data_IF_989728723773
#
_entry.id   IF_989728723773
#
_cell.length_a   1.000
_cell.length_b   1.000
_cell.length_c   1.000
_cell.angle_alpha   90.00
_cell.angle_beta   90.00
_cell.angle_gamma   90.00
#
_symmetry.space_group_name_H-M   'P 1'
#
loop_
_entity.id
_entity.type
_entity.pdbx_description
1 polymer ?
#
# COMPACT_ATOMS: atom_id res chain seq x y z
N UNK A 1 -18.69 49.12 24.61
CA UNK A 1 -17.73 47.88 24.53
C UNK A 1 -18.91 46.51 25.43
N UNK A 2 -18.96 45.17 25.15
CA UNK A 2 -19.85 44.83 25.75
C UNK A 2 -18.86 44.18 27.49
N UNK A 3 -19.70 44.81 28.58
CA UNK A 3 -19.03 44.55 29.55
C UNK A 3 -19.25 43.21 30.03
N UNK A 4 -18.23 42.78 30.53
CA UNK A 4 -18.13 41.34 30.92
C UNK A 4 -17.99 41.29 32.24
N UNK A 5 -18.47 40.66 32.89
CA UNK A 5 -19.33 40.19 33.72
C UNK A 5 -19.33 38.83 34.32
N UNK A 6 -18.81 38.72 35.92
CA UNK A 6 -18.87 37.12 36.65
C UNK A 6 -19.95 36.39 36.01
N UNK A 7 -20.37 35.02 35.64
CA UNK A 7 -21.38 34.64 35.31
C UNK A 7 -21.52 33.93 36.77
N UNK A 8 -20.72 34.18 38.22
CA UNK A 8 -20.91 33.37 39.12
C UNK A 8 -21.53 34.59 39.98
N UNK A 9 -20.48 35.53 40.21
CA UNK A 9 -21.22 36.69 41.46
C UNK A 9 -21.20 38.36 40.75
N UNK A 10 -21.53 38.25 39.50
CA UNK A 10 -21.84 39.56 38.56
C UNK A 10 -21.22 40.84 38.54
N UNK A 11 -19.89 40.17 39.54
CA UNK A 11 -18.76 41.12 39.30
C UNK A 11 -17.96 41.60 37.88
N UNK A 12 -17.39 42.72 38.09
CA UNK A 12 -16.98 43.41 36.84
C UNK A 12 -15.14 43.32 36.80
N UNK A 13 -14.71 43.04 37.98
CA UNK A 13 -13.41 43.01 38.12
C UNK A 13 -12.59 41.45 37.87
N UNK A 14 -12.22 41.41 36.72
CA UNK A 14 -11.77 40.79 35.83
C UNK A 14 -10.95 40.41 35.47
N UNK A 15 -9.54 39.32 35.31
CA UNK A 15 -8.59 39.61 34.69
C UNK A 15 -8.45 38.59 33.59
N UNK A 16 -8.08 38.41 32.30
CA UNK A 16 -7.85 37.56 31.27
C UNK A 16 -6.18 37.58 30.74
N UNK A 17 -6.50 36.08 30.93
CA UNK A 17 -4.83 35.41 30.40
C UNK A 17 -5.12 34.37 29.03
N UNK A 18 -4.14 34.70 28.19
CA UNK A 18 -4.18 34.59 26.15
C UNK A 18 -3.90 33.53 26.48
N UNK A 19 -4.56 32.48 25.89
CA UNK A 19 -4.25 30.86 25.51
C UNK A 19 -3.54 30.94 24.33
N UNK A 20 -2.94 29.56 24.52
CA UNK A 20 -2.51 29.06 22.81
C UNK A 20 -3.40 28.93 21.96
N UNK A 21 -4.67 28.85 22.27
CA UNK A 21 -5.23 28.38 21.17
C UNK A 21 -6.53 29.79 20.69
N UNK A 22 -5.85 31.23 20.89
CA UNK A 22 -6.32 32.23 20.82
C UNK A 22 -8.00 32.89 21.66
N UNK A 23 -7.97 31.63 22.44
CA UNK A 23 -9.19 31.65 23.92
C UNK A 23 -8.50 32.36 24.90
N UNK A 24 -9.49 33.13 25.74
CA UNK A 24 -8.70 33.71 26.91
C UNK A 24 -9.49 33.19 28.30
N UNK A 25 -8.72 32.56 28.87
CA UNK A 25 -9.07 32.55 30.13
C UNK A 25 -9.21 33.69 31.02
N UNK A 26 -10.76 33.52 31.12
CA UNK A 26 -11.05 35.10 32.53
C UNK A 26 -11.22 34.38 33.98
N UNK A 27 -10.51 34.94 34.40
CA UNK A 27 -10.58 34.71 36.32
C UNK A 27 -11.50 35.99 36.72
N UNK A 28 -11.94 35.97 37.68
CA UNK A 28 -13.15 37.02 38.74
C UNK A 28 -12.08 36.98 39.65
N UNK A 29 -11.61 38.08 40.25
CA UNK A 29 -10.81 38.36 41.33
C UNK A 29 -11.46 38.33 42.49
N UNK A 30 -12.78 38.77 42.50
CA UNK A 30 -13.69 38.38 43.82
C UNK A 30 -14.25 37.14 44.14
N UNK A 31 -14.44 36.09 43.15
CA UNK A 31 -14.97 34.83 43.83
C UNK A 31 -14.03 33.83 43.16
N UNK A 32 -12.90 33.89 42.57
CA UNK A 32 -12.19 33.18 41.87
C UNK A 32 -12.49 31.96 40.92
N UNK A 33 -14.23 32.67 40.38
CA UNK A 33 -14.27 31.86 39.37
C UNK A 33 -13.16 31.70 38.20
N UNK A 34 -13.20 30.61 37.19
CA UNK A 34 -12.64 30.79 36.03
C UNK A 34 -13.07 30.52 34.82
N UNK A 35 -13.34 31.15 33.49
CA UNK A 35 -14.07 30.37 32.55
C UNK A 35 -13.56 30.84 31.07
N UNK A 36 -13.16 30.24 30.07
CA UNK A 36 -12.57 30.29 28.92
C UNK A 36 -14.03 30.92 27.83
N UNK A 37 -13.52 31.79 27.49
CA UNK A 37 -13.94 32.87 26.58
C UNK A 37 -13.93 32.72 24.94
N UNK A 38 -14.49 33.00 24.12
CA UNK A 38 -13.97 32.75 22.57
C UNK A 38 -14.11 31.47 21.90
N UNK A 39 -14.14 31.49 20.61
CA UNK A 39 -14.06 29.90 20.20
C UNK A 39 -12.42 29.90 20.00
N UNK A 40 -12.21 28.58 20.07
CA UNK A 40 -10.70 28.05 19.49
C UNK A 40 -10.76 27.88 17.83
N UNK A 41 -10.06 29.01 17.33
CA UNK A 41 -9.41 29.48 16.49
C UNK A 41 -8.44 27.99 16.11
N UNK A 42 -8.45 27.18 14.97
CA UNK A 42 -7.44 26.60 14.46
C UNK A 42 -6.10 27.43 13.83
N UNK A 43 -5.06 27.18 14.40
CA UNK A 43 -3.87 27.85 14.35
C UNK A 43 -3.99 27.46 12.80
N UNK A 44 -3.55 28.94 11.62
CA UNK A 44 -3.34 28.82 10.33
C UNK A 44 -2.03 28.51 9.91
N UNK A 45 -0.98 28.29 10.81
CA UNK A 45 0.26 27.76 10.90
C UNK A 45 0.40 26.14 11.23
N UNK A 46 -0.78 25.49 11.47
CA UNK A 46 -0.36 24.01 11.67
C UNK A 46 -0.96 23.54 10.09
N UNK A 47 -0.02 22.91 9.68
CA UNK A 47 -0.14 22.10 7.87
C UNK A 47 -1.70 21.28 8.54
N UNK A 48 -2.31 21.08 7.61
CA UNK A 48 -3.37 20.33 7.43
C UNK A 48 -3.15 18.89 7.96
N UNK A 49 -3.91 17.75 8.56
CA UNK A 49 -3.55 16.84 8.79
C UNK A 49 -3.54 16.26 7.28
N UNK A 50 -2.44 15.36 6.57
CA UNK A 50 -2.59 14.98 5.22
C UNK A 50 -3.43 13.41 5.36
N UNK A 51 -4.68 13.45 4.89
CA UNK A 51 -5.27 12.24 4.84
C UNK A 51 -5.07 11.41 3.90
N UNK A 52 -5.76 10.63 4.07
CA UNK A 52 -4.82 9.07 2.85
C UNK A 52 -5.58 9.66 1.62
N UNK A 53 -6.86 9.81 1.76
CA UNK A 53 -7.70 10.77 0.75
C UNK A 53 -6.87 11.65 -0.42
N UNK A 54 -6.34 12.58 0.33
CA UNK A 54 -5.50 13.76 0.20
C UNK A 54 -3.63 13.44 -0.63
N UNK A 55 -3.10 12.58 0.38
CA UNK A 55 -2.15 11.66 -0.29
C UNK A 55 -2.20 10.93 -1.41
N UNK A 56 -3.57 10.27 -1.42
CA UNK A 56 -3.57 9.52 -2.97
C UNK A 56 -3.97 10.79 -3.94
N UNK A 57 -4.60 11.91 -3.74
CA UNK A 57 -4.95 12.57 -4.80
C UNK A 57 -3.46 13.49 -5.25
N UNK A 58 -2.65 13.06 -4.52
CA UNK A 58 -1.35 13.71 -4.43
C UNK A 58 -0.34 12.93 -5.38
N UNK A 59 -0.97 11.65 -5.69
CA UNK A 59 -0.53 10.59 -6.18
C UNK A 59 -0.09 10.33 -7.59
N UNK A 60 1.05 10.16 -8.14
CA UNK A 60 1.17 10.25 -9.93
C UNK A 60 0.11 9.30 -10.51
N UNK A 61 -1.07 10.25 -11.48
CA UNK A 61 -1.63 9.37 -12.69
C UNK A 61 -1.59 9.23 -14.17
N UNK A 62 -2.01 8.73 -14.76
CA UNK A 62 -1.97 8.11 -16.20
C UNK A 62 -1.65 9.45 -17.18
N UNK A 63 -2.62 10.54 -16.26
CA UNK A 63 -2.52 11.99 -17.37
C UNK A 63 -0.80 12.64 -17.01
N UNK A 64 0.33 12.31 -15.53
CA UNK A 64 1.27 12.82 -15.82
C UNK A 64 2.27 11.93 -17.16
N UNK A 65 1.60 10.97 -17.76
CA UNK A 65 2.47 10.76 -18.75
C UNK A 65 2.63 11.60 -19.66
N UNK A 66 3.78 11.78 -20.80
CA UNK A 66 3.96 12.90 -21.85
C UNK A 66 3.30 12.43 -23.00
N UNK A 67 3.16 12.97 -23.94
CA UNK A 67 2.71 11.99 -24.87
C UNK A 67 3.41 11.15 -25.97
N UNK A 68 4.51 12.21 -26.09
CA UNK A 68 5.77 11.17 -26.55
C UNK A 68 5.90 10.17 -26.02
N UNK A 69 5.91 9.69 -24.66
CA UNK A 69 5.91 8.52 -23.81
C UNK A 69 5.02 7.61 -23.80
N UNK A 70 4.02 7.89 -24.30
CA UNK A 70 2.59 6.96 -24.36
C UNK A 70 2.85 6.75 -26.07
N UNK A 71 2.92 6.85 -26.89
CA UNK A 71 3.19 7.06 -28.30
C UNK A 71 3.95 5.57 -28.39
N UNK A 72 5.24 6.32 -27.72
CA UNK A 72 6.43 4.68 -27.16
C UNK A 72 5.61 3.87 -26.59
N UNK A 73 4.94 3.58 -25.45
CA UNK A 73 4.65 2.48 -25.41
C UNK A 73 3.58 1.83 -26.05
N UNK A 74 2.62 2.55 -26.58
CA UNK A 74 1.88 2.02 -27.80
C UNK A 74 2.56 1.30 -28.91
N UNK A 75 3.62 1.56 -28.74
CA UNK A 75 4.30 1.10 -30.16
C UNK A 75 5.27 -0.21 -29.75
N UNK A 76 5.93 -0.05 -28.50
CA UNK A 76 6.15 -1.13 -27.57
C UNK A 76 5.40 -2.55 -27.00
N UNK A 77 3.96 -2.23 -27.06
CA UNK A 77 2.88 -3.03 -26.92
C UNK A 77 2.51 -3.97 -28.03
N UNK A 78 2.65 -3.03 -29.13
CA UNK A 78 2.18 -3.60 -30.41
C UNK A 78 3.46 -4.45 -31.17
N UNK A 79 4.51 -4.41 -30.60
CA UNK A 79 5.76 -5.25 -30.65
C UNK A 79 5.86 -6.54 -29.82
N UNK A 80 5.76 -6.20 -28.61
CA UNK A 80 5.52 -7.19 -27.66
C UNK A 80 4.47 -8.58 -27.65
N UNK A 81 3.38 -7.57 -28.53
CA UNK A 81 1.89 -8.78 -29.20
C UNK A 81 2.40 -9.39 -30.40
N UNK A 82 3.55 -9.38 -31.18
CA UNK A 82 4.01 -9.98 -32.53
C UNK A 82 4.31 -11.32 -32.15
N UNK A 83 5.18 -10.96 -31.13
CA UNK A 83 5.74 -12.24 -30.64
C UNK A 83 4.76 -13.14 -29.81
N UNK A 84 3.64 -13.03 -29.80
CA UNK A 84 2.84 -13.73 -29.19
C UNK A 84 3.15 -14.40 -27.80
N UNK A 85 3.08 -14.05 -26.86
CA UNK A 85 3.99 -14.76 -25.36
C UNK A 85 2.59 -15.58 -24.88
N UNK A 86 2.72 -17.01 -25.16
CA UNK A 86 2.10 -18.09 -24.36
C UNK A 86 1.57 -17.36 -22.81
N UNK A 87 0.34 -17.91 -22.43
CA UNK A 87 0.53 -17.64 -21.14
C UNK A 87 1.08 -18.85 -20.27
N UNK A 88 1.85 -18.88 -19.42
CA UNK A 88 2.17 -20.00 -18.54
C UNK A 88 1.07 -21.24 -17.85
N UNK A 89 0.96 -22.41 -18.52
CA UNK A 89 -0.36 -23.06 -18.42
C UNK A 89 -0.46 -23.69 -17.11
N UNK A 90 0.79 -23.56 -15.90
CA UNK A 90 0.27 -23.60 -14.74
C UNK A 90 -0.08 -22.71 -13.98
N UNK A 91 -0.39 -21.41 -14.16
CA UNK A 91 -0.62 -20.66 -13.72
C UNK A 91 -2.13 -20.47 -13.53
N UNK A 92 -2.81 -20.71 -14.66
CA UNK A 92 -4.48 -21.22 -14.09
C UNK A 92 -4.68 -22.12 -13.01
N UNK A 93 -3.89 -23.30 -12.99
CA UNK A 93 -4.16 -24.67 -11.84
C UNK A 93 -3.79 -23.61 -10.49
N UNK A 94 -2.57 -23.36 -10.57
CA UNK A 94 -1.62 -22.50 -9.20
C UNK A 94 -3.10 -21.69 -8.35
N UNK A 95 -3.76 -20.09 -9.68
CA UNK A 95 -4.30 -20.22 -8.85
C UNK A 95 -5.92 -20.13 -8.14
N UNK A 96 -6.40 -20.87 -8.80
CA UNK A 96 -7.51 -22.00 -8.79
C UNK A 96 -7.20 -22.31 -7.23
N UNK A 97 -6.56 -23.29 -6.99
CA UNK A 97 -6.28 -23.80 -5.68
C UNK A 97 -5.72 -22.93 -4.59
N UNK A 98 -5.01 -22.10 -4.84
CA UNK A 98 -4.71 -20.96 -3.58
C UNK A 98 -5.94 -20.22 -3.93
N UNK A 99 -6.84 -19.52 -4.57
CA UNK A 99 -7.66 -19.10 -4.47
C UNK A 99 -8.87 -19.70 -3.02
N UNK A 100 -9.19 -20.95 -3.78
CA UNK A 100 -10.19 -21.71 -3.10
C UNK A 100 -9.58 -21.82 -1.34
N UNK A 101 -7.92 -21.81 -1.46
CA UNK A 101 -7.11 -22.14 0.18
C UNK A 101 -7.25 -20.76 0.93
N UNK A 102 -7.07 -19.69 0.11
CA UNK A 102 -7.31 -18.34 0.69
C UNK A 102 -8.64 -17.95 1.16
N UNK A 103 -9.59 -18.53 0.77
CA UNK A 103 -10.57 -18.37 1.56
C UNK A 103 -11.31 -18.10 2.58
N UNK A 104 -12.11 -17.50 3.69
CA UNK A 104 -11.81 -17.47 5.07
C UNK A 104 -12.02 -18.84 5.73
N UNK A 105 -12.47 -19.98 4.91
CA UNK A 105 -12.99 -20.99 5.79
C UNK A 105 -12.20 -22.40 4.56
N UNK A 106 -11.16 -21.97 4.02
CA UNK A 106 -10.32 -22.72 3.30
C UNK A 106 -9.03 -22.55 4.27
N UNK A 107 -8.83 -21.53 4.74
CA UNK A 107 -7.62 -20.88 5.07
C UNK A 107 -7.23 -20.90 6.37
N UNK A 108 -8.26 -21.54 7.25
CA UNK A 108 -8.39 -22.20 8.63
C UNK A 108 -7.60 -23.20 8.40
N UNK A 109 -8.17 -24.14 7.64
CA UNK A 109 -7.56 -25.67 7.25
C UNK A 109 -6.61 -25.57 6.35
N UNK A 110 -6.20 -24.45 5.81
CA UNK A 110 -4.99 -24.80 4.59
C UNK A 110 -3.48 -25.67 4.74
N UNK A 111 -3.23 -27.04 4.53
CA UNK A 111 -2.21 -27.44 5.09
C UNK A 111 -0.49 -26.87 4.83
N UNK A 112 -0.31 -27.62 5.44
CA UNK A 112 0.95 -26.92 6.12
C UNK A 112 2.23 -26.46 4.67
N UNK A 113 2.02 -28.09 3.97
CA UNK A 113 2.81 -28.22 2.95
C UNK A 113 2.55 -27.54 1.24
N UNK A 114 1.34 -27.05 1.56
CA UNK A 114 0.51 -26.08 0.38
C UNK A 114 1.22 -24.57 0.96
N UNK A 115 0.90 -24.20 2.24
CA UNK A 115 1.36 -22.56 2.35
C UNK A 115 2.91 -22.51 2.04
N UNK A 116 3.43 -24.13 2.33
CA UNK A 116 5.10 -23.55 1.89
C UNK A 116 5.40 -23.71 0.10
N UNK A 117 4.81 -24.60 -0.27
CA UNK A 117 4.52 -24.52 -1.72
C UNK A 117 4.44 -23.09 -2.07
N UNK A 118 2.82 -22.79 -1.91
CA UNK A 118 2.65 -21.30 -2.58
C UNK A 118 4.05 -20.32 -2.11
N UNK A 119 4.65 -20.31 -0.98
CA UNK A 119 5.57 -18.96 -0.49
C UNK A 119 6.72 -19.63 -1.30
N UNK A 120 7.21 -20.93 -1.70
CA UNK A 120 8.79 -21.16 -2.31
C UNK A 120 8.29 -20.86 -3.89
N UNK A 121 7.34 -21.60 -4.50
CA UNK A 121 6.98 -21.72 -5.72
C UNK A 121 7.32 -20.53 -6.42
N UNK A 122 7.70 -20.61 -7.54
CA UNK A 122 8.14 -19.64 -8.82
C UNK A 122 7.19 -19.45 -9.64
N UNK A 123 6.28 -20.20 -9.69
CA UNK A 123 4.32 -19.97 -10.47
C UNK A 123 3.70 -18.97 -10.17
N UNK A 124 3.16 -18.10 -11.28
CA UNK A 124 2.63 -16.99 -11.02
C UNK A 124 3.79 -15.15 -11.16
N UNK A 125 4.51 -15.47 -9.77
CA UNK A 125 5.74 -14.88 -9.26
C UNK A 125 6.67 -14.99 -9.01
N UNK A 126 8.19 -14.68 -8.72
CA UNK A 126 9.16 -15.25 -8.09
C UNK A 126 9.13 -14.25 -6.72
N UNK A 127 9.10 -14.74 -5.07
CA UNK A 127 9.03 -13.95 -4.27
C UNK A 127 10.87 -13.58 -4.26
N UNK A 128 11.32 -14.49 -4.89
CA UNK A 128 13.08 -13.99 -4.62
C UNK A 128 13.51 -15.28 -3.34
N UNK A 129 14.54 -14.59 -2.38
CA UNK A 129 15.37 -16.01 -1.85
C UNK A 129 14.40 -16.11 -0.48
N UNK A 130 14.18 -17.46 -0.38
CA UNK A 130 13.62 -18.04 0.43
C UNK A 130 14.35 -18.08 1.86
N UNK A 131 15.11 -18.48 1.61
CA UNK A 131 16.22 -18.55 2.40
C UNK A 131 16.08 -18.78 4.40
N UNK A 132 15.12 -17.21 4.49
CA UNK A 132 14.70 -16.91 5.74
C UNK A 132 13.88 -17.83 5.64
N UNK A 133 13.11 -17.87 4.93
CA UNK A 133 11.55 -18.77 5.60
C UNK A 133 11.80 -20.23 5.67
N UNK A 134 12.52 -20.46 5.23
CA UNK A 134 12.32 -21.82 4.96
C UNK A 134 13.79 -22.47 6.30
N UNK A 135 14.32 -21.27 7.06
CA UNK A 135 14.88 -21.59 7.81
C UNK A 135 14.22 -21.48 9.90
N UNK A 136 13.28 -19.96 8.77
CA UNK A 136 11.98 -20.32 10.68
C UNK A 136 11.40 -21.18 10.14
N UNK A 137 10.76 -21.98 9.20
CA UNK A 137 9.94 -22.64 9.00
C UNK A 137 10.53 -24.46 9.44
N UNK A 138 11.86 -24.95 9.47
CA UNK A 138 12.40 -25.64 9.69
C UNK A 138 12.51 -25.28 11.73
N UNK A 139 12.80 -24.38 12.15
CA UNK A 139 12.68 -24.01 13.43
C UNK A 139 11.52 -23.82 14.05
N UNK A 140 10.70 -23.77 13.91
CA UNK A 140 9.44 -23.59 14.39
C UNK A 140 8.79 -24.89 14.16
N UNK A 141 8.87 -25.77 13.10
CA UNK A 141 8.02 -27.16 12.65
C UNK A 141 6.84 -26.34 11.71
N UNK A 142 5.99 -27.65 11.08
CA UNK A 142 5.59 -27.57 10.18
C UNK A 142 3.69 -26.92 10.72
N UNK A 143 3.45 -27.22 11.84
CA UNK A 143 2.95 -26.77 11.99
C UNK A 143 2.76 -25.60 12.53
N UNK A 144 3.22 -25.02 13.57
CA UNK A 144 3.68 -23.82 14.28
C UNK A 144 3.55 -22.73 12.73
N UNK A 145 4.73 -23.45 12.17
CA UNK A 145 4.99 -22.44 10.90
C UNK A 145 3.18 -21.47 9.88
N UNK A 146 2.79 -23.00 9.55
CA UNK A 146 1.80 -22.66 9.32
C UNK A 146 0.67 -22.04 9.73
N UNK A 147 0.42 -22.15 10.91
CA UNK A 147 -0.22 -21.54 11.85
C UNK A 147 -0.38 -20.11 11.44
N UNK A 148 0.80 -19.65 12.11
CA UNK A 148 1.58 -18.11 11.43
C UNK A 148 1.43 -17.51 10.18
N UNK A 149 1.99 -18.48 9.15
CA UNK A 149 1.64 -18.14 7.43
C UNK A 149 -0.35 -17.45 7.58
N UNK A 150 -1.33 -18.82 8.35
CA UNK A 150 -2.27 -18.27 8.24
C UNK A 150 -2.97 -17.27 8.78
N UNK A 151 -1.98 -16.39 9.90
CA UNK A 151 -2.96 -15.30 10.47
C UNK A 151 -1.72 -14.68 9.66
N UNK A 152 -0.71 -14.34 9.17
CA UNK A 152 -0.78 -13.30 7.94
C UNK A 152 -1.55 -13.56 7.04
N UNK A 153 -1.55 -14.85 6.35
CA UNK A 153 -2.83 -14.23 5.08
C UNK A 153 -4.32 -13.62 5.61
N UNK A 154 -4.91 -14.05 7.20
CA UNK A 154 -6.26 -14.20 7.40
C UNK A 154 -6.29 -12.51 7.94
N UNK A 155 -5.10 -11.70 8.06
CA UNK A 155 -4.97 -10.75 8.47
C UNK A 155 -4.78 -9.57 7.06
N UNK A 156 -3.86 -9.93 6.17
CA UNK A 156 -4.50 -9.44 5.58
C UNK A 156 -5.40 -9.23 4.14
N UNK A 157 -5.82 -10.59 4.24
CA UNK A 157 -7.21 -10.58 2.86
C UNK A 157 -8.71 -10.17 4.16
N UNK A 158 -8.80 -11.05 5.27
CA UNK A 158 -9.68 -10.83 6.02
C UNK A 158 -9.90 -10.18 7.78
N UNK A 159 -8.59 -9.40 7.76
CA UNK A 159 -8.39 -8.58 9.29
C UNK A 159 -9.80 -7.18 8.89
N UNK A 160 -9.59 -6.78 10.28
CA UNK A 160 -10.68 -6.13 10.31
C UNK A 160 -11.20 -4.98 9.39
N UNK A 161 -12.43 -4.19 9.39
CA UNK A 161 -12.88 -3.49 8.00
C UNK A 161 -12.59 -2.31 8.57
N UNK A 162 -12.74 -2.15 9.30
CA UNK A 162 -11.99 -0.43 9.89
C UNK A 162 -10.48 -0.49 9.70
N UNK A 163 -9.91 -1.39 9.03
CA UNK A 163 -8.29 -0.96 8.30
C UNK A 163 -8.49 -1.27 6.92
N UNK A 164 -8.33 -0.33 5.87
CA UNK A 164 -7.88 -0.54 4.67
C UNK A 164 -6.81 -1.52 3.81
N UNK A 165 -6.58 -2.07 3.00
CA UNK A 165 -5.50 -3.21 2.52
C UNK A 165 -4.12 -2.53 2.53
N UNK A 166 -3.94 -1.12 2.14
CA UNK A 166 -2.37 -0.43 2.76
C UNK A 166 -2.43 -0.69 4.17
N UNK A 167 -3.14 -0.27 5.23
CA UNK A 167 -2.68 -0.35 6.52
C UNK A 167 -2.58 -1.91 6.88
N UNK A 168 -3.44 -2.51 6.48
CA UNK A 168 -2.93 -4.07 6.89
C UNK A 168 -1.72 -4.70 6.19
N UNK A 169 -1.45 -4.63 4.91
CA UNK A 169 -0.15 -4.29 4.31
C UNK A 169 1.20 -4.20 4.88
N UNK A 170 0.79 -2.88 5.10
CA UNK A 170 2.61 -2.12 5.91
C UNK A 170 1.98 -2.11 7.02
N UNK A 171 1.26 -2.79 7.86
CA UNK A 171 1.37 -3.25 9.39
C UNK A 171 2.04 -4.99 9.33
N UNK A 172 1.80 -5.63 8.59
CA UNK A 172 3.09 -6.97 8.15
C UNK A 172 4.24 -6.72 7.93
N UNK A 173 4.18 -5.96 6.36
CA UNK A 173 5.80 -5.88 6.37
C UNK A 173 6.63 -4.63 7.44
N UNK A 174 5.93 -4.22 8.57
CA UNK A 174 6.64 -3.20 9.39
C UNK A 174 7.25 -3.87 10.76
N UNK A 175 6.71 -5.58 10.51
CA UNK A 175 7.14 -6.16 11.67
C UNK A 175 6.55 -6.08 12.97
N UNK A 176 4.67 -5.72 12.95
CA UNK A 176 3.99 -5.73 14.08
C UNK A 176 3.83 -7.27 14.28
N UNK A 177 3.54 -7.95 15.18
CA UNK A 177 3.49 -9.40 15.64
C UNK A 177 2.16 -9.79 15.39
N UNK A 178 2.32 -10.02 14.31
CA UNK A 178 1.19 -10.68 13.40
C UNK A 178 1.55 -11.97 12.52
N UNK A 179 1.57 -12.98 12.82
CA UNK A 179 1.76 -13.84 11.93
C UNK A 179 3.52 -14.31 11.66
N UNK A 180 3.85 -14.62 10.79
CA UNK A 180 5.32 -15.12 10.53
C UNK A 180 5.90 -14.06 10.03
N UNK A 181 7.12 -13.38 10.43
CA UNK A 181 7.98 -12.33 10.25
C UNK A 181 8.51 -12.87 8.84
N UNK A 182 9.19 -13.71 8.57
CA UNK A 182 9.45 -14.30 7.82
C UNK A 182 9.37 -14.56 6.30
N UNK A 183 7.62 -13.95 6.69
CA UNK A 183 6.48 -14.99 5.31
C UNK A 183 6.10 -13.24 4.98
N UNK A 184 5.87 -12.59 6.14
CA UNK A 184 5.73 -10.46 6.41
C UNK A 184 6.53 -10.36 5.40
N UNK A 185 6.98 -10.47 4.03
CA UNK A 185 8.07 -9.73 3.07
C UNK A 185 6.44 -9.38 2.16
N UNK A 186 7.50 -8.15 1.51
CA UNK A 186 6.56 -7.28 0.57
C UNK A 186 6.14 -8.24 -0.66
N UNK A 187 7.24 -9.19 -0.82
CA UNK A 187 7.32 -10.13 -2.23
C UNK A 187 5.80 -10.72 -1.59
N UNK A 188 5.83 -11.87 -1.04
CA UNK A 188 5.03 -12.52 -0.51
C UNK A 188 3.60 -12.31 -0.42
N UNK A 189 3.48 -11.37 0.31
CA UNK A 189 1.72 -10.55 0.38
C UNK A 189 1.25 -9.99 -0.78
N UNK A 190 2.09 -9.51 -1.76
CA UNK A 190 1.89 -9.10 -3.08
C UNK A 190 1.27 -10.55 -3.99
N UNK A 191 2.13 -11.26 -2.91
CA UNK A 191 1.49 -12.43 -4.17
C UNK A 191 0.49 -13.36 -3.99
N UNK A 192 0.00 -13.26 -2.39
CA UNK A 192 -1.12 -13.53 -2.24
C UNK A 192 -2.27 -12.55 -2.90
N UNK A 193 -2.36 -11.35 -2.74
CA UNK A 193 -2.89 -10.37 -3.73
C UNK A 193 -3.33 -10.97 -5.03
N UNK A 194 -1.92 -11.04 -5.63
CA UNK A 194 -2.32 -11.29 -7.78
C UNK A 194 -2.91 -12.70 -7.56
N UNK A 195 -2.34 -13.95 -6.41
CA UNK A 195 -3.71 -14.67 -6.29
C UNK A 195 -5.35 -14.67 -6.17
N UNK A 196 -5.67 -13.50 -5.33
CA UNK A 196 -6.74 -13.52 -4.86
C UNK A 196 -7.34 -12.70 -5.20
N UNK A 197 -6.86 -11.37 -5.76
CA UNK A 197 -7.45 -10.29 -7.13
C UNK A 197 -6.63 -10.13 -7.95
N UNK A 198 -6.79 -11.39 -9.39
CA UNK A 198 -6.33 -11.48 -10.15
C UNK A 198 -6.60 -10.61 -11.67
N UNK A 199 -7.50 -10.05 -11.47
CA UNK A 199 -8.37 -8.99 -12.38
C UNK A 199 -7.46 -7.59 -11.68
N UNK A 200 -7.09 -7.60 -10.33
CA UNK A 200 -6.66 -5.64 -10.49
C UNK A 200 -4.89 -5.96 -9.94
N UNK A 201 -4.65 -7.04 -9.54
CA UNK A 201 -2.68 -7.41 -9.19
C UNK A 201 -2.27 -7.73 -9.92
N UNK A 202 -1.20 -6.78 -10.45
CA UNK A 202 -0.10 -7.26 -11.36
C UNK A 202 0.94 -8.27 -10.82
N UNK A 203 1.48 -9.13 -11.53
CA UNK A 203 2.07 -9.74 -10.62
C UNK A 203 3.68 -9.44 -10.69
N UNK A 204 3.80 -8.29 -10.36
CA UNK A 204 5.24 -7.28 -9.87
C UNK A 204 5.27 -7.47 -8.43
N UNK A 205 5.73 -8.06 -7.82
CA UNK A 205 6.02 -8.34 -6.06
C UNK A 205 6.32 -7.34 -5.26
N UNK A 206 6.75 -6.46 -5.45
CA UNK A 206 7.90 -5.25 -5.20
C UNK A 206 7.83 -3.51 -5.17
N UNK A 207 7.69 -3.00 -4.66
CA UNK A 207 6.87 -1.27 -5.06
C UNK A 207 8.64 -0.91 -5.73
N UNK A 208 9.67 -1.31 -4.64
CA UNK A 208 11.28 -1.02 -5.05
C UNK A 208 12.46 -1.96 -5.20
N UNK A 209 13.23 -2.25 -6.27
CA UNK A 209 14.03 -2.88 -6.02
C UNK A 209 14.60 -2.54 -7.34
N UNK A 210 16.18 -3.31 -7.62
CA UNK A 210 17.61 -2.29 -7.79
C UNK A 210 16.92 -2.46 -9.70
N UNK A 211 15.78 -2.88 -10.36
CA UNK A 211 15.79 -2.74 -11.83
C UNK A 211 14.34 -2.77 -11.79
N UNK A 212 13.62 -3.47 -11.22
CA UNK A 212 12.54 -4.59 -11.42
C UNK A 212 10.94 -4.34 -10.30
N UNK A 213 10.90 -3.48 -9.34
CA UNK A 213 10.41 -2.40 -8.56
C UNK A 213 9.11 -1.61 -9.57
N UNK A 214 8.25 -2.26 -8.73
CA UNK A 214 7.28 -0.48 -9.84
C UNK A 214 7.37 0.52 -10.00
N UNK A 215 7.92 0.85 -8.68
CA UNK A 215 8.76 2.28 -8.98
C UNK A 215 9.94 2.38 -9.99
N UNK A 216 10.76 1.56 -10.48
CA UNK A 216 11.96 1.89 -11.61
C UNK A 216 11.37 1.53 -12.42
N UNK A 217 10.07 0.33 -12.74
CA UNK A 217 9.17 0.33 -13.91
C UNK A 217 8.46 1.69 -14.38
N UNK A 218 7.82 2.31 -13.63
CA UNK A 218 7.15 3.14 -13.47
C UNK A 218 8.10 4.38 -14.44
N UNK A 219 9.48 4.68 -13.62
CA UNK A 219 10.45 5.56 -14.08
C UNK A 219 11.02 5.05 -15.51
N UNK A 220 11.42 3.89 -15.84
CA UNK A 220 11.99 3.46 -16.90
C UNK A 220 11.08 3.93 -18.29
N UNK A 221 9.59 3.07 -17.90
CA UNK A 221 8.81 2.74 -18.74
C UNK A 221 7.98 4.46 -19.23
N UNK A 222 7.47 4.57 -18.07
CA UNK A 222 6.54 6.23 -18.63
C UNK A 222 7.20 7.06 -17.92
N UNK A 223 8.43 7.48 -17.74
CA UNK A 223 8.88 8.06 -17.29
C UNK A 223 8.14 8.87 -15.60
N UNK A 224 7.83 8.29 -14.80
CA UNK A 224 7.15 9.15 -13.84
C UNK A 224 8.03 8.60 -12.79
N UNK A 225 7.87 9.49 -11.80
CA UNK A 225 8.75 9.84 -10.68
C UNK A 225 8.09 9.31 -9.27
N UNK A 226 7.56 7.98 -8.89
CA UNK A 226 6.92 7.57 -7.76
C UNK A 226 7.65 8.19 -6.66
N UNK A 227 6.81 8.37 -5.26
CA UNK A 227 7.71 8.57 -4.17
C UNK A 227 8.33 7.79 -3.08
N UNK A 228 9.33 7.97 -2.75
CA UNK A 228 10.15 7.16 -1.96
C UNK A 228 9.27 6.84 -0.76
N UNK A 229 9.30 5.28 0.16
CA UNK A 229 8.68 4.96 1.00
C UNK A 229 9.00 5.71 2.62
N UNK A 230 8.25 5.93 2.98
CA UNK A 230 7.67 6.65 4.54
C UNK A 230 7.33 5.94 5.27
N UNK A 231 7.54 6.46 6.70
CA UNK A 231 6.74 5.52 7.71
C UNK A 231 5.39 6.16 8.06
N UNK A 232 4.91 7.40 7.71
CA UNK A 232 3.58 8.13 7.79
C UNK A 232 2.47 8.42 6.61
N UNK A 233 3.35 8.63 5.86
CA UNK A 233 2.56 9.78 4.32
C UNK A 233 2.57 8.15 3.19
N UNK A 234 3.89 8.02 2.88
CA UNK A 234 4.27 6.91 1.73
C UNK A 234 4.03 5.38 2.57
N UNK A 235 3.72 5.27 3.04
CA UNK A 235 3.68 3.97 3.86
C UNK A 235 3.78 2.60 2.18
N UNK A 236 4.49 1.12 2.59
CA UNK A 236 5.01 0.76 1.78
C UNK A 236 3.74 0.16 1.12
N UNK A 237 2.52 0.08 1.94
CA UNK A 237 1.34 -0.87 1.80
C UNK A 237 0.32 0.33 0.75
N UNK A 238 0.55 1.58 1.27
CA UNK A 238 0.06 2.71 -0.17
C UNK A 238 0.54 2.90 -1.26
N UNK A 239 2.15 2.43 -1.45
CA UNK A 239 2.85 2.51 -2.42
C UNK A 239 2.78 1.51 -3.55
N UNK A 240 2.99 -0.01 -2.57
CA UNK A 240 2.54 -1.04 -3.36
C UNK A 240 1.50 -1.22 -3.89
N UNK A 241 0.00 -0.89 -3.27
CA UNK A 241 -1.53 -0.71 -4.12
C UNK A 241 -1.17 0.42 -5.06
N UNK A 242 -1.15 1.37 -4.72
CA UNK A 242 -1.24 2.78 -5.71
C UNK A 242 -0.36 2.69 -6.93
N UNK A 243 0.83 2.08 -6.86
CA UNK A 243 1.50 1.83 -7.71
C UNK A 243 1.65 0.55 -8.61
N UNK A 244 0.40 -0.56 -7.96
CA UNK A 244 0.36 -1.65 -8.54
C UNK A 244 -1.25 -0.70 -9.48
N UNK A 245 -2.16 -0.51 -9.07
CA UNK A 245 -3.29 0.62 -9.95
C UNK A 245 -3.27 1.35 -10.44
N UNK A 246 -2.04 1.95 -10.67
CA UNK A 246 -1.09 3.07 -11.53
C UNK A 246 -0.94 2.46 -12.80
N UNK A 247 0.46 1.19 -12.38
CA UNK A 247 0.94 0.53 -13.71
C UNK A 247 -0.58 -0.49 -14.44
N UNK A 248 -1.04 -1.10 -13.54
CA UNK A 248 -2.37 -1.56 -14.40
C UNK A 248 -2.92 -0.69 -15.53
N UNK A 249 -3.26 0.75 -15.18
CA UNK A 249 -3.96 1.51 -15.47
C UNK A 249 -3.25 2.22 -17.04
N UNK A 250 -2.32 2.27 -16.49
CA UNK A 250 -1.20 2.42 -17.41
C UNK A 250 -0.85 1.57 -18.65
N UNK A 251 -1.12 0.21 -18.63
CA UNK A 251 -1.00 -0.93 -19.33
C UNK A 251 -2.20 -0.24 -20.11
N UNK A 252 -3.68 -0.37 -19.64
CA UNK A 252 -4.54 -0.60 -20.18
C UNK A 252 -5.24 -1.91 -20.43
N UNK A 253 -6.45 -1.81 -21.56
CA UNK A 253 -7.10 -3.07 -21.87
C UNK A 253 -6.67 -3.63 -23.04
N UNK A 254 -5.45 -3.43 -23.49
CA UNK A 254 -4.34 -3.85 -24.91
C UNK A 254 -3.82 -5.07 -24.57
N UNK A 255 -3.78 -5.37 -23.08
CA UNK A 255 -3.08 -6.42 -22.84
C UNK A 255 -3.63 -7.27 -21.61
N UNK A 256 -5.29 -7.72 -21.87
CA UNK A 256 -6.30 -7.81 -20.97
C UNK A 256 -5.82 -9.14 -19.52
N UNK A 257 -4.77 -9.83 -19.65
CA UNK A 257 -4.29 -10.97 -19.10
C UNK A 257 -3.23 -10.05 -17.96
N UNK A 258 -3.40 -9.56 -17.01
CA UNK A 258 -2.21 -8.87 -15.74
C UNK A 258 -1.47 -9.55 -15.84
N UNK A 259 -0.87 -11.09 -15.99
CA UNK A 259 0.46 -11.91 -16.14
C UNK A 259 1.06 -11.25 -17.19
N UNK A 260 0.52 -11.40 -18.78
CA UNK A 260 1.37 -10.93 -19.18
C UNK A 260 1.31 -9.39 -19.38
N UNK A 261 0.68 -9.01 -18.79
CA UNK A 261 0.96 -7.04 -18.55
C UNK A 261 1.97 -6.90 -18.03
N UNK A 262 2.08 -7.73 -16.78
CA UNK A 262 3.95 -8.04 -15.86
C UNK A 262 4.82 -7.96 -17.04
N UNK A 263 4.39 -9.45 -17.80
CA UNK A 263 5.61 -9.58 -18.70
C UNK A 263 5.89 -8.30 -19.51
N UNK A 264 4.54 -7.89 -20.14
CA UNK A 264 5.16 -6.74 -20.95
C UNK A 264 5.78 -5.81 -20.36
N UNK A 265 5.68 -5.23 -19.20
CA UNK A 265 6.42 -4.13 -18.35
C UNK A 265 8.13 -4.61 -17.87
N UNK A 266 8.29 -5.82 -17.80
CA UNK A 266 9.57 -6.51 -17.47
C UNK A 266 10.36 -6.71 -18.67
N UNK A 267 10.15 -6.20 -19.75
CA UNK A 267 10.48 -6.93 -21.11
C UNK A 267 10.72 -5.01 -21.59
N UNK A 268 9.34 -4.27 -21.37
CA UNK A 268 9.60 -2.99 -21.92
C UNK A 268 10.47 -1.91 -21.43
N UNK A 269 10.82 -2.27 -20.05
CA UNK A 269 12.07 -1.73 -19.14
C UNK A 269 13.54 -1.88 -19.52
N UNK A 270 13.54 -3.02 -20.57
CA UNK A 270 14.93 -2.97 -20.59
C UNK A 270 15.44 -2.89 -22.40
N UNK A 271 14.24 -2.19 -22.74
CA UNK A 271 14.12 -1.62 -24.33
C UNK A 271 14.99 -0.47 -24.08
N UNK A 272 15.53 -0.08 -25.04
CA UNK A 272 16.42 1.64 -25.53
C UNK A 272 15.42 2.44 -24.58
N UNK A 273 15.43 3.53 -24.32
CA UNK A 273 15.28 4.34 -23.72
C UNK A 273 15.24 5.18 -24.81
N UNK A 274 13.93 6.02 -25.59
CA UNK A 274 14.13 7.08 -26.46
C UNK A 274 14.99 8.12 -26.61
N UNK A 275 15.99 7.77 -27.26
CA UNK A 275 16.75 9.08 -27.83
C UNK A 275 16.26 10.29 -27.90
N UNK A 276 16.74 11.35 -26.50
CA UNK A 276 16.06 12.50 -26.44
C UNK A 276 16.63 12.93 -27.41
N UNK A 277 16.15 13.13 -28.57
CA UNK A 277 16.29 14.71 -29.82
C UNK A 277 15.59 15.54 -29.56
#
# INVERSE_FOLDING_TARGET
>A
MALIACPNCSSEDINGTPQADSRLLIHCNDCGTEWLRGDARRDPGRPALQTIDSLHADFPTPAAVRHEIRERVAALQAEFLLDRPEPDPEVAGYRARYQELFTRDGLATAPAEDLLHFATSSTLASPGNMSGLNRAWKTLGADEAADKVRESIGHLLHGPETLRLEDRLTQLIGGRAIGLPSFNKEPLLTKVLCVVEPDRWLPLLTYSAATDGKKEIAKLVFDLDLPPVAKTTWTIGRLATWSNDLLRSLVGNDIPDLQEAARFLLWARSQPAASRT
#
